data_IF_537292761815
#
_entry.id   IF_537292761815
#
_cell.length_a   1.000
_cell.length_b   1.000
_cell.length_c   1.000
_cell.angle_alpha   90.00
_cell.angle_beta   90.00
_cell.angle_gamma   90.00
#
_symmetry.space_group_name_H-M   'P 1'
#
loop_
_entity.id
_entity.type
_entity.pdbx_description
1 polymer ?
#
# COMPACT_ATOMS: atom_id res chain seq x y z
N UNK A 1 18.36 -24.96 22.26
CA UNK A 1 18.98 -23.85 21.62
C UNK A 1 17.58 -23.35 20.56
N UNK A 2 17.01 -21.90 21.59
CA UNK A 2 16.45 -20.84 20.64
C UNK A 2 16.94 -20.16 19.58
N UNK A 3 15.92 -20.54 18.48
CA UNK A 3 16.42 -19.37 17.23
C UNK A 3 16.38 -17.98 17.61
N UNK A 4 17.54 -17.65 17.33
CA UNK A 4 18.22 -16.20 17.73
C UNK A 4 16.83 -15.42 17.18
N UNK A 5 16.43 -14.23 17.03
CA UNK A 5 15.42 -12.92 16.58
C UNK A 5 15.29 -12.81 15.33
N UNK A 6 14.80 -13.66 14.59
CA UNK A 6 14.15 -13.55 13.24
C UNK A 6 14.43 -12.70 12.11
N UNK A 7 16.36 -12.62 11.92
CA UNK A 7 16.73 -12.13 10.91
C UNK A 7 16.73 -12.69 9.93
N UNK A 8 15.87 -12.73 8.66
CA UNK A 8 15.99 -13.80 7.71
C UNK A 8 15.03 -14.06 6.88
N UNK A 9 14.49 -14.67 6.00
CA UNK A 9 13.92 -15.22 4.61
C UNK A 9 13.47 -16.47 5.14
N UNK A 10 11.87 -16.45 4.87
CA UNK A 10 11.06 -18.02 5.66
C UNK A 10 10.21 -18.01 3.63
N UNK A 11 10.74 -19.36 3.69
CA UNK A 11 10.21 -19.81 2.29
C UNK A 11 8.87 -21.06 2.49
N UNK A 12 7.44 -20.37 2.32
CA UNK A 12 6.55 -21.53 2.31
C UNK A 12 5.91 -22.46 1.40
N UNK A 13 5.75 -23.53 1.64
CA UNK A 13 5.36 -24.53 0.78
C UNK A 13 4.44 -24.14 -0.31
N UNK A 14 3.31 -23.08 -0.34
CA UNK A 14 3.21 -22.36 -1.55
C UNK A 14 3.64 -21.53 -2.52
N UNK A 15 5.23 -21.54 -2.19
CA UNK A 15 6.17 -20.43 -2.84
C UNK A 15 6.27 -19.17 -2.06
N UNK A 16 5.29 -18.70 -1.29
CA UNK A 16 5.22 -17.26 -0.80
C UNK A 16 6.57 -17.03 -0.13
N UNK A 17 7.05 -16.06 -0.24
CA UNK A 17 8.18 -15.53 0.63
C UNK A 17 8.48 -14.24 1.63
N UNK A 18 8.74 -14.83 2.81
CA UNK A 18 8.85 -13.36 3.80
C UNK A 18 10.22 -12.97 4.15
N UNK A 19 10.38 -11.80 4.56
CA UNK A 19 11.71 -11.37 4.88
C UNK A 19 11.83 -10.56 6.04
N UNK A 20 12.18 -10.75 7.03
CA UNK A 20 12.35 -10.48 8.42
C UNK A 20 13.86 -9.60 8.95
N UNK A 21 14.15 -8.51 9.59
CA UNK A 21 14.79 -7.42 10.10
C UNK A 21 14.79 -7.15 11.68
N UNK A 22 15.26 -8.29 12.82
CA UNK A 22 14.44 -8.10 14.36
C UNK A 22 13.49 -8.24 14.61
N UNK A 23 13.04 -9.27 13.81
CA UNK A 23 11.80 -9.86 14.00
C UNK A 23 10.39 -8.90 13.16
N UNK A 24 10.63 -8.26 12.86
CA UNK A 24 9.70 -7.08 12.00
C UNK A 24 9.65 -7.54 10.58
N UNK A 25 9.20 -7.14 9.87
CA UNK A 25 8.57 -7.43 8.53
C UNK A 25 9.65 -6.02 7.74
N UNK A 26 10.65 -6.63 6.91
CA UNK A 26 11.27 -5.57 6.63
C UNK A 26 12.33 -6.30 5.36
N UNK A 27 12.19 -5.28 4.11
CA UNK A 27 13.41 -5.62 2.87
C UNK A 27 14.11 -4.49 2.46
N UNK A 28 15.25 -3.63 1.81
CA UNK A 28 15.42 -2.71 2.18
C UNK A 28 15.22 -2.99 0.05
N UNK A 29 16.08 -3.95 -0.59
CA UNK A 29 16.05 -4.34 -2.08
C UNK A 29 14.79 -4.51 -2.63
N UNK A 30 13.67 -4.77 -1.70
CA UNK A 30 12.84 -5.29 -2.24
C UNK A 30 11.27 -5.47 -1.45
N UNK A 31 10.41 -6.16 -1.89
CA UNK A 31 9.12 -6.93 -0.95
C UNK A 31 9.31 -7.55 0.31
N UNK A 32 9.13 -7.37 1.41
CA UNK A 32 9.25 -8.08 2.42
C UNK A 32 7.77 -9.26 2.37
N UNK A 33 7.03 -9.18 1.70
CA UNK A 33 6.17 -10.17 1.32
C UNK A 33 6.08 -10.35 -0.10
N UNK A 34 6.68 -11.69 -0.76
CA UNK A 34 6.00 -11.98 -2.10
C UNK A 34 5.47 -13.32 -2.00
N UNK A 35 3.81 -13.31 -2.19
CA UNK A 35 2.92 -14.33 -2.54
C UNK A 35 3.14 -15.01 -3.83
N UNK A 36 2.74 -16.38 -3.81
CA UNK A 36 2.59 -17.34 -4.60
C UNK A 36 1.59 -16.78 -5.66
N UNK A 37 0.50 -16.18 -5.08
CA UNK A 37 -0.34 -15.35 -6.36
C UNK A 37 0.27 -14.41 -7.08
N UNK A 38 1.52 -13.78 -6.88
CA UNK A 38 1.75 -12.56 -7.24
C UNK A 38 1.85 -11.54 -6.55
N UNK A 39 0.66 -11.23 -5.90
CA UNK A 39 0.69 -9.95 -4.90
C UNK A 39 1.99 -9.96 -3.94
N UNK A 40 2.49 -8.54 -3.88
CA UNK A 40 3.64 -8.03 -3.47
C UNK A 40 3.69 -6.82 -2.08
N UNK A 41 4.14 -7.22 -1.44
CA UNK A 41 4.40 -5.82 -0.02
C UNK A 41 5.50 -5.54 0.24
N UNK A 42 5.64 -4.18 0.45
CA UNK A 42 7.12 -3.61 0.96
C UNK A 42 6.97 -3.23 2.46
N UNK A 43 7.49 -3.86 3.59
CA UNK A 43 7.58 -3.41 4.88
C UNK A 43 8.59 -2.73 4.73
N UNK A 44 8.84 -1.38 5.94
CA UNK A 44 10.28 -0.63 6.52
C UNK A 44 9.48 -0.80 7.99
N UNK A 45 10.32 -1.47 8.98
CA UNK A 45 10.43 -1.75 10.31
C UNK A 45 8.54 -1.92 10.65
N UNK A 46 8.47 -3.27 10.35
CA UNK A 46 6.90 -3.72 10.41
C UNK A 46 5.83 -3.07 9.30
N UNK A 47 6.23 -1.89 8.87
CA UNK A 47 4.96 -1.18 8.35
C UNK A 47 5.23 -0.96 6.99
N UNK A 48 4.02 -0.88 6.88
CA UNK A 48 3.72 -0.72 5.26
C UNK A 48 4.33 0.27 4.39
N UNK A 49 5.46 0.54 3.82
CA UNK A 49 6.07 1.37 3.18
C UNK A 49 6.73 1.18 1.69
N UNK A 50 6.90 1.96 1.02
CA UNK A 50 7.91 2.57 -0.30
C UNK A 50 7.60 3.68 -0.31
N UNK A 51 8.46 4.11 -1.06
CA UNK A 51 9.38 5.60 -1.52
C UNK A 51 8.95 6.01 -2.84
N UNK A 52 9.59 5.35 -3.74
CA UNK A 52 9.39 5.39 -5.15
C UNK A 52 8.59 4.65 -5.50
N UNK A 53 7.38 4.10 -5.41
CA UNK A 53 5.96 3.02 -5.68
C UNK A 53 5.00 2.83 -4.49
N UNK A 54 4.30 1.76 -5.08
CA UNK A 54 3.42 1.68 -4.31
C UNK A 54 4.07 0.02 -3.26
N UNK A 55 3.34 0.50 -1.98
CA UNK A 55 3.62 -0.80 -0.68
C UNK A 55 2.84 -1.48 -0.96
N UNK A 56 1.81 -2.41 -1.78
CA UNK A 56 1.28 -3.16 -1.83
C UNK A 56 1.04 -2.91 -3.72
N UNK A 57 1.49 -4.00 -4.32
CA UNK A 57 1.18 -4.43 -5.64
C UNK A 57 0.31 -5.83 -5.59
N UNK A 58 -0.45 -5.80 -5.98
CA UNK A 58 -2.09 -6.58 -6.55
C UNK A 58 -1.39 -7.31 -7.69
N UNK A 59 -2.37 -9.13 -7.60
CA UNK A 59 -1.64 -9.65 -8.97
C UNK A 59 -3.10 -9.25 -10.02
N UNK A 60 -3.97 -8.67 -9.86
CA UNK A 60 -5.32 -8.28 -10.62
C UNK A 60 -4.31 -6.70 -11.13
N UNK A 61 -3.56 -6.04 -10.78
CA UNK A 61 -3.20 -4.97 -11.23
C UNK A 61 -3.67 -3.96 -10.14
N UNK A 62 -4.28 -4.02 -8.89
CA UNK A 62 -4.00 -3.24 -7.75
C UNK A 62 -3.33 -2.75 -7.83
N UNK A 63 -3.17 -1.07 -6.78
CA UNK A 63 -1.83 -0.67 -6.41
C UNK A 63 -2.21 0.25 -4.84
N UNK A 64 -1.66 -0.28 -3.93
CA UNK A 64 -1.59 0.69 -2.85
C UNK A 64 -0.46 1.54 -2.28
N UNK A 65 -0.50 2.97 -2.06
CA UNK A 65 1.08 3.88 -1.50
C UNK A 65 0.62 3.53 -0.19
N UNK A 66 1.49 3.23 0.49
CA UNK A 66 1.82 3.70 2.21
C UNK A 66 3.06 3.87 2.29
N UNK A 67 3.14 5.29 3.04
CA UNK A 67 4.17 5.49 3.63
C UNK A 67 3.90 5.47 5.53
N UNK A 68 4.57 4.91 5.92
CA UNK A 68 4.72 4.95 7.58
C UNK A 68 3.49 3.92 7.96
N UNK A 69 3.18 2.86 7.54
CA UNK A 69 2.16 2.32 7.50
C UNK A 69 0.50 3.22 7.37
N UNK A 70 0.42 4.03 6.50
CA UNK A 70 -0.40 5.45 6.55
C UNK A 70 -0.72 5.33 4.74
N UNK A 71 -1.73 5.16 4.48
CA UNK A 71 -2.35 5.59 2.81
C UNK A 71 -1.61 6.75 2.88
N UNK A 72 -1.14 7.19 1.40
CA UNK A 72 0.02 8.20 0.99
C UNK A 72 0.23 8.49 -0.22
N UNK A 73 -0.01 9.43 -0.83
CA UNK A 73 0.72 9.36 -1.92
C UNK A 73 0.83 11.17 -2.56
N UNK A 74 1.73 11.35 -3.12
CA UNK A 74 2.08 13.36 -2.99
C UNK A 74 1.31 13.91 -4.44
N UNK A 75 1.55 13.11 -5.24
CA UNK A 75 1.53 13.24 -6.77
C UNK A 75 0.38 12.24 -7.14
N UNK A 76 -0.34 11.88 -7.08
CA UNK A 76 -1.49 10.65 -7.68
C UNK A 76 -2.11 10.17 -5.72
N UNK A 77 -2.73 9.15 -6.47
CA UNK A 77 -3.76 8.39 -5.87
C UNK A 77 -3.55 7.51 -4.71
N UNK A 78 -3.33 7.57 -3.74
CA UNK A 78 -3.30 6.57 -2.81
C UNK A 78 -3.47 5.01 -3.48
N UNK A 79 -4.66 4.91 -4.05
CA UNK A 79 -5.13 3.72 -4.41
C UNK A 79 -5.33 4.01 -5.72
N UNK A 80 -5.35 2.49 -6.04
CA UNK A 80 -5.70 2.40 -7.93
C UNK A 80 -5.96 1.22 -7.99
N UNK A 81 -7.13 1.07 -8.75
CA UNK A 81 -8.15 -0.34 -8.81
C UNK A 81 -7.44 -0.74 -10.16
N UNK A 82 -7.75 -2.06 -10.35
CA UNK A 82 -7.60 -2.78 -11.63
C UNK A 82 -8.63 -2.43 -12.51
N UNK A 83 -9.93 -1.57 -12.42
CA UNK A 83 -11.14 -1.16 -12.92
C UNK A 83 -10.84 0.14 -13.33
N UNK A 84 -10.26 0.84 -13.44
CA UNK A 84 -9.75 2.58 -12.98
C UNK A 84 -10.42 3.61 -12.03
N UNK A 85 -10.68 3.24 -11.32
CA UNK A 85 -11.02 3.78 -10.12
C UNK A 85 -9.98 4.29 -8.76
N UNK A 86 -9.84 5.15 -8.52
CA UNK A 86 -8.80 5.84 -7.75
C UNK A 86 -9.35 6.37 -6.83
N UNK A 87 -8.54 6.89 -5.77
CA UNK A 87 -8.62 6.78 -4.16
C UNK A 87 -7.66 7.92 -3.83
N UNK A 88 -7.67 9.33 -3.56
CA UNK A 88 -6.74 9.75 -3.18
C UNK A 88 -6.66 10.10 -1.68
N UNK A 89 -5.49 10.04 -0.61
CA UNK A 89 -4.94 10.05 0.92
C UNK A 89 -4.13 10.87 1.28
N UNK A 90 -3.88 11.89 2.55
CA UNK A 90 -3.39 12.54 3.13
C UNK A 90 -3.35 12.13 4.55
N UNK A 91 -2.38 11.77 5.13
CA UNK A 91 -2.33 11.60 6.25
C UNK A 91 -3.35 10.67 7.09
N UNK A 92 -3.42 9.78 5.91
CA UNK A 92 -3.98 8.14 6.39
C UNK A 92 -5.73 8.32 5.98
N UNK A 93 -6.53 9.89 5.90
CA UNK A 93 -7.35 9.92 5.20
C UNK A 93 -8.13 10.47 3.76
N UNK A 94 -8.96 10.05 3.70
CA UNK A 94 -9.59 10.80 2.22
C UNK A 94 -9.59 12.40 2.15
N UNK A 95 -8.81 12.45 1.29
CA UNK A 95 -8.50 14.26 1.10
C UNK A 95 -8.03 14.59 -0.36
N UNK A 96 -8.68 15.03 -1.34
CA UNK A 96 -7.73 15.88 -2.28
C UNK A 96 -8.26 17.31 -2.65
N UNK A 97 -7.22 18.54 -2.59
CA UNK A 97 -7.42 19.41 -2.65
C UNK A 97 -8.11 20.33 -4.12
N UNK A 98 -7.42 19.88 -5.42
CA UNK A 98 -8.07 20.43 -6.10
C UNK A 98 -8.93 19.31 -6.73
N UNK A 99 -9.41 18.73 -6.62
CA UNK A 99 -10.65 17.39 -7.52
C UNK A 99 -11.36 16.31 -6.11
N UNK A 100 -11.79 15.61 -7.14
CA UNK A 100 -12.50 14.61 -6.20
C UNK A 100 -11.65 13.69 -4.88
N UNK A 101 -11.83 13.23 -4.67
CA UNK A 101 -10.95 12.46 -3.05
C UNK A 101 -11.10 10.59 -4.08
N UNK A 102 -12.42 10.75 -4.71
CA UNK A 102 -12.88 9.74 -4.97
C UNK A 102 -13.00 9.45 -6.41
N UNK A 103 -12.34 9.04 -7.42
CA UNK A 103 -12.86 8.97 -8.90
C UNK A 103 -13.47 7.20 -9.47
N UNK A 104 -14.70 7.17 -9.60
CA UNK A 104 -15.17 5.35 -9.77
C UNK A 104 -14.88 5.54 -11.37
N UNK A 105 -14.35 4.50 -11.74
CA UNK A 105 -14.69 4.09 -13.20
C UNK A 105 -15.69 4.22 -14.37
N UNK A 106 -17.04 4.21 -13.88
CA UNK A 106 -18.17 4.64 -14.23
C UNK A 106 -18.31 6.46 -14.28
N UNK A 107 -17.27 6.91 -13.67
CA UNK A 107 -17.33 8.74 -13.56
C UNK A 107 -18.04 9.20 -12.79
N UNK A 108 -18.78 8.76 -11.73
CA UNK A 108 -18.98 8.97 -10.71
C UNK A 108 -17.56 9.67 -9.74
N UNK A 109 -17.95 10.72 -8.69
CA UNK A 109 -16.81 11.63 -8.37
C UNK A 109 -17.65 11.64 -6.49
N UNK A 110 -16.59 11.82 -6.03
CA UNK A 110 -16.69 11.58 -4.62
C UNK A 110 -15.55 13.11 -3.76
N UNK A 111 -16.14 13.71 -3.26
CA UNK A 111 -15.30 14.93 -2.91
C UNK A 111 -15.20 14.34 -1.02
N UNK A 112 -13.82 14.76 -0.69
CA UNK A 112 -13.13 14.57 0.46
C UNK A 112 -12.37 15.74 1.35
N UNK A 113 -12.82 16.42 2.17
CA UNK A 113 -11.67 17.06 3.14
C UNK A 113 -11.34 16.66 4.60
N UNK A 114 -10.36 16.01 4.70
CA UNK A 114 -9.96 15.80 6.05
C UNK A 114 -10.75 14.39 6.71
N UNK A 115 -11.25 13.57 6.09
CA UNK A 115 -11.95 12.20 5.87
C UNK A 115 -13.55 12.53 5.86
N UNK A 116 -13.56 13.67 5.78
CA UNK A 116 -15.15 14.26 6.05
C UNK A 116 -15.57 14.31 3.87
N UNK A 117 -16.55 14.08 3.91
CA UNK A 117 -17.30 13.95 2.77
C UNK A 117 -17.51 15.25 2.51
N UNK A 118 -17.74 16.41 1.56
CA UNK A 118 -17.83 17.28 1.52
C UNK A 118 -19.06 17.41 0.10
N UNK A 119 -20.41 18.02 -0.13
CA UNK A 119 -21.07 18.62 -0.97
C UNK A 119 -20.44 18.83 -2.23
N UNK A 120 -20.32 18.87 -3.64
CA UNK A 120 -19.80 19.58 -4.33
C UNK A 120 -19.96 20.67 -4.34
N UNK A 121 -18.51 21.59 -4.61
CA UNK A 121 -18.96 23.08 -5.04
C UNK A 121 -19.38 23.34 -6.13
#
# INVERSE_FOLDING_TARGET
MSPDPHTGMIEYADGSKVWYRDGQLHREDGPAIEYADGRKEWYRDGQLHREDGPAIEYADGRKEWYRDGQRHREDGPAIEYANGSKVWYRDGQRHREDGPAIEYADGRKEWYRDGQRVQTP
#
